data_IF_687475022195
#
_entry.id   IF_687475022195
#
_cell.length_a   1.000
_cell.length_b   1.000
_cell.length_c   1.000
_cell.angle_alpha   90.00
_cell.angle_beta   90.00
_cell.angle_gamma   90.00
#
_symmetry.space_group_name_H-M   'P 1'
#
loop_
_entity.id
_entity.type
_entity.pdbx_description
1 polymer ?
#
# COMPACT_ATOMS: atom_id res chain seq x y z
N UNK A 1 17.61 -0.50 -5.59
CA UNK A 1 17.45 0.31 -5.00
C UNK A 1 16.24 0.38 -4.19
N UNK A 2 16.54 0.57 -2.82
CA UNK A 2 15.37 0.86 -2.02
C UNK A 2 14.16 1.21 -2.32
N UNK A 3 13.92 2.24 -3.33
CA UNK A 3 12.87 2.67 -3.73
C UNK A 3 11.85 1.81 -4.97
N UNK A 4 12.48 0.77 -5.63
CA UNK A 4 12.00 0.04 -6.52
C UNK A 4 11.04 -0.99 -5.80
N UNK A 5 11.62 -1.36 -4.42
CA UNK A 5 10.78 -2.35 -4.23
C UNK A 5 9.80 -1.96 -3.78
N UNK A 6 9.49 -0.67 -2.91
CA UNK A 6 8.22 0.05 -2.40
C UNK A 6 7.44 0.29 -3.61
N UNK A 7 8.04 0.76 -4.77
CA UNK A 7 7.14 1.23 -5.83
C UNK A 7 6.52 0.18 -6.82
N UNK A 8 7.12 -0.93 -6.45
CA UNK A 8 6.46 -2.23 -7.07
C UNK A 8 5.00 -2.77 -6.31
N UNK A 9 5.64 -2.58 -4.76
CA UNK A 9 4.56 -3.24 -3.30
C UNK A 9 3.04 -2.16 -3.42
N UNK A 10 3.54 -0.68 -3.98
CA UNK A 10 2.62 -0.06 -4.00
C UNK A 10 1.72 -0.31 -5.39
N UNK A 11 2.59 -0.57 -6.83
CA UNK A 11 2.16 -1.05 -8.11
C UNK A 11 0.83 -1.70 -7.81
N UNK A 12 1.35 -2.63 -7.02
CA UNK A 12 0.56 -4.17 -7.09
C UNK A 12 -0.51 -3.87 -5.99
N UNK A 13 -0.57 -2.92 -5.05
CA UNK A 13 -1.79 -2.48 -3.85
C UNK A 13 -3.00 -1.46 -4.93
N UNK A 14 -2.15 -0.86 -5.96
CA UNK A 14 -2.99 -0.17 -6.85
C UNK A 14 -3.74 -1.02 -8.01
N UNK A 15 -2.96 -1.85 -8.52
CA UNK A 15 -3.36 -2.81 -9.15
C UNK A 15 -4.38 -3.30 -9.00
N UNK A 16 -4.43 -4.41 -7.60
CA UNK A 16 -6.00 -4.96 -6.97
C UNK A 16 -6.96 -4.15 -6.60
N UNK A 17 -6.32 -2.82 -6.72
CA UNK A 17 -7.53 -1.83 -6.26
C UNK A 17 -8.22 -1.74 -7.08
N UNK A 18 -7.60 -1.01 -8.65
CA UNK A 18 -8.26 -0.99 -10.23
C UNK A 18 -9.26 -2.15 -10.74
N UNK A 19 -8.40 -3.03 -10.29
CA UNK A 19 -8.80 -4.53 -11.04
C UNK A 19 -10.39 -5.09 -10.59
N UNK A 20 -11.17 -4.56 -9.19
CA UNK A 20 -12.31 -4.93 -8.52
C UNK A 20 -13.64 -4.00 -9.09
N UNK A 21 -13.62 -3.26 -9.70
CA UNK A 21 -14.50 -2.49 -10.74
C UNK A 21 -15.58 -1.73 -9.70
N UNK A 22 -15.30 -2.17 -8.24
CA UNK A 22 -16.15 -1.53 -6.81
C UNK A 22 -15.71 -1.61 -6.19
N UNK A 23 -15.23 -0.87 -5.28
CA UNK A 23 -14.62 -0.56 -4.12
C UNK A 23 -15.29 -0.64 -3.15
N UNK A 24 -15.39 -1.64 -2.03
CA UNK A 24 -16.11 -1.66 -0.68
C UNK A 24 -15.15 -1.35 0.45
N UNK A 25 -15.50 -0.45 1.37
CA UNK A 25 -15.22 -0.19 2.53
C UNK A 25 -13.90 -1.17 2.97
N UNK A 26 -14.09 -2.68 2.56
CA UNK A 26 -13.05 -3.60 3.72
C UNK A 26 -11.86 -3.52 2.65
N UNK A 27 -12.55 -3.27 1.31
CA UNK A 27 -10.78 -3.41 0.37
C UNK A 27 -9.95 -2.45 0.63
N UNK A 28 -10.73 -1.15 0.63
CA UNK A 28 -9.84 0.01 1.12
C UNK A 28 -8.97 -0.27 2.56
N UNK A 29 -9.66 -0.66 3.61
CA UNK A 29 -9.15 -0.80 4.81
C UNK A 29 -8.03 -1.77 4.58
N UNK A 30 -8.06 -2.74 3.83
CA UNK A 30 -6.87 -4.13 4.17
C UNK A 30 -6.17 -3.29 2.89
N UNK A 31 -6.36 -2.58 1.85
CA UNK A 31 -5.00 -2.33 0.88
C UNK A 31 -4.60 -0.93 2.14
N UNK A 32 -5.16 0.08 2.61
CA UNK A 32 -4.36 0.55 3.62
C UNK A 32 -3.59 0.56 4.30
N UNK A 33 -3.80 -1.55 4.86
CA UNK A 33 -2.98 -1.74 6.14
C UNK A 33 -1.87 -2.32 5.13
N UNK A 34 -2.00 -3.21 3.85
CA UNK A 34 -0.59 -3.19 2.97
C UNK A 34 0.56 -1.89 3.11
N UNK A 35 -0.49 -0.85 2.60
CA UNK A 35 0.46 0.36 2.71
C UNK A 35 0.92 0.57 3.76
N UNK A 36 0.85 0.77 4.60
CA UNK A 36 1.11 1.24 6.07
C UNK A 36 2.35 0.17 6.38
N UNK A 37 2.23 -0.78 6.32
CA UNK A 37 2.81 -2.25 6.52
C UNK A 37 4.66 -1.70 5.33
N UNK A 38 4.34 -2.11 4.07
CA UNK A 38 5.55 -1.51 3.35
C UNK A 38 6.03 0.08 3.39
N UNK A 39 5.00 0.75 3.91
CA UNK A 39 6.10 2.30 4.57
C UNK A 39 7.05 1.94 5.45
N UNK A 40 6.54 0.83 6.69
CA UNK A 40 7.17 0.57 7.76
C UNK A 40 8.45 0.16 7.31
N UNK A 41 8.01 -1.08 6.61
CA UNK A 41 9.57 -1.89 5.57
C UNK A 41 10.60 -1.26 5.21
N UNK A 42 10.22 -0.07 4.78
CA UNK A 42 11.15 1.01 3.48
C UNK A 42 11.42 1.98 4.82
N UNK A 43 11.75 1.94 5.87
CA UNK A 43 11.88 2.82 6.79
C UNK A 43 11.73 3.69 7.35
N UNK A 44 9.88 4.16 6.65
CA UNK A 44 9.81 5.12 6.56
C UNK A 44 9.19 5.66 8.06
N UNK A 45 9.33 7.00 8.29
CA UNK A 45 8.72 7.51 10.17
C UNK A 45 7.41 7.26 10.35
N UNK A 46 6.99 6.73 11.59
CA UNK A 46 5.91 6.20 11.99
C UNK A 46 5.02 7.50 11.81
N UNK A 47 5.27 8.39 12.13
CA UNK A 47 4.23 9.86 11.81
C UNK A 47 3.96 10.12 10.59
N UNK A 48 4.24 9.93 9.50
CA UNK A 48 4.22 9.49 7.83
C UNK A 48 3.51 8.02 8.17
N UNK A 49 3.30 7.19 8.87
CA UNK A 49 2.09 5.77 8.60
C UNK A 49 0.71 6.26 9.53
N UNK A 50 1.57 6.48 10.57
CA UNK A 50 -0.18 6.66 11.56
C UNK A 50 -1.67 7.41 10.36
#
# INVERSE_FOLDING_TARGET
MAFEGLQDKLGQVFKKLKARGKLTEADVKEAMREVRLALLEADVSYKVVK
#
